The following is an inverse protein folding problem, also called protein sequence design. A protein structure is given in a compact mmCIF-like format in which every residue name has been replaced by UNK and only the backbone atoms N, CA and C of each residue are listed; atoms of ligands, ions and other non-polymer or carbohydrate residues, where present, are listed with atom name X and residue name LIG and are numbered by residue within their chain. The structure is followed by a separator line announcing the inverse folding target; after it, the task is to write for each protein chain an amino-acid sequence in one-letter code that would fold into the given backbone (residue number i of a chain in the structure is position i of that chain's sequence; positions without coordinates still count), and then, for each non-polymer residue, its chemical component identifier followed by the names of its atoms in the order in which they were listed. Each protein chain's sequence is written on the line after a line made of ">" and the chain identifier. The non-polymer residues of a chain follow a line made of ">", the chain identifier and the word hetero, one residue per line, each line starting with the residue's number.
data_IF_979353349617
#
_entry.id   IF_979353349617
#
_cell.length_a   1.000
_cell.length_b   1.000
_cell.length_c   1.000
_cell.angle_alpha   90.00
_cell.angle_beta   90.00
_cell.angle_gamma   90.00
#
_symmetry.space_group_name_H-M   'P 1'
#
loop_
_entity.id
_entity.type
_entity.pdbx_description
1 polymer ?
#
# COMPACT_ATOMS: atom_id res chain seq x y z
N UNK A 1 10.67 -12.61 2.50
CA UNK A 1 10.50 -11.00 3.17
C UNK A 1 9.07 -10.46 2.53
N UNK A 2 8.02 -9.89 3.30
CA UNK A 2 6.87 -9.12 3.05
C UNK A 2 6.64 -8.42 3.64
N UNK A 3 6.76 -7.05 3.72
CA UNK A 3 6.52 -5.90 4.48
C UNK A 3 4.96 -5.16 3.96
N UNK A 4 3.72 -5.17 4.81
CA UNK A 4 2.69 -4.94 5.02
C UNK A 4 2.29 -3.95 5.80
N UNK A 5 1.28 -2.66 5.05
CA UNK A 5 0.70 -2.04 5.89
C UNK A 5 -0.41 -1.15 5.22
N UNK A 6 -1.23 0.03 5.60
CA UNK A 6 -1.89 0.48 4.93
C UNK A 6 -1.59 1.54 4.54
N UNK A 7 -2.51 2.52 3.63
CA UNK A 7 -1.86 3.92 2.60
C UNK A 7 -3.20 4.64 2.96
N UNK A 8 -3.54 5.73 3.83
CA UNK A 8 -4.91 6.35 3.64
C UNK A 8 -5.22 6.77 5.11
N UNK A 9 -6.04 7.65 5.11
CA UNK A 9 -7.46 7.52 4.09
C UNK A 9 -6.82 8.78 2.90
N UNK A 10 -7.26 7.98 1.85
CA UNK A 10 -6.98 9.03 0.69
C UNK A 10 -8.66 9.35 -0.07
N UNK A 11 -8.44 10.98 -0.06
CA UNK A 11 -9.57 11.84 -0.70
C UNK A 11 -9.63 12.15 -1.35
N UNK A 12 -10.58 12.57 -2.51
CA UNK A 12 -11.22 12.76 -3.65
C UNK A 12 -10.36 14.09 -3.96
N UNK A 13 -9.22 14.59 -3.35
CA UNK A 13 -9.33 16.53 -3.88
C UNK A 13 -8.16 16.13 -5.22
N UNK A 14 -7.68 17.20 -5.75
CA UNK A 14 -6.87 17.47 -6.72
C UNK A 14 -5.56 17.44 -6.25
N UNK A 15 -4.70 17.08 -6.43
CA UNK A 15 -3.59 16.17 -6.33
C UNK A 15 -2.73 17.32 -7.04
N UNK A 16 -1.43 17.92 -6.74
CA UNK A 16 -0.41 18.37 -6.94
C UNK A 16 0.68 18.00 -7.83
N UNK A 17 1.62 18.31 -8.62
CA UNK A 17 2.17 18.18 -9.71
C UNK A 17 3.08 19.17 -10.31
N UNK A 18 4.04 18.92 -10.72
CA UNK A 18 5.09 19.48 -11.89
C UNK A 18 4.72 19.29 -13.34
N UNK A 19 4.16 20.50 -14.24
CA UNK A 19 3.74 19.85 -15.31
C UNK A 19 4.53 21.31 -16.60
N UNK A 20 5.04 20.93 -17.15
CA UNK A 20 5.66 21.90 -18.82
C UNK A 20 4.77 22.60 -19.50
N UNK A 21 4.32 23.91 -18.76
CA UNK A 21 3.71 25.06 -19.81
C UNK A 21 3.60 26.34 -19.68
N UNK A 22 3.27 27.02 -19.83
CA UNK A 22 3.85 28.35 -20.38
C UNK A 22 2.72 29.64 -19.13
N UNK A 23 2.12 28.56 -18.43
CA UNK A 23 0.81 29.29 -17.16
C UNK A 23 0.71 27.63 -16.25
N UNK A 24 0.89 28.16 -14.88
CA UNK A 24 0.48 26.94 -13.79
C UNK A 24 -0.84 26.66 -14.28
N UNK A 25 -0.89 25.67 -13.75
CA UNK A 25 -2.24 24.75 -14.02
C UNK A 25 -3.17 25.07 -12.87
N UNK A 26 -4.13 25.46 -13.45
CA UNK A 26 -5.40 26.58 -12.63
C UNK A 26 -6.09 25.10 -12.14
N UNK A 27 -5.84 25.19 -10.66
CA UNK A 27 -6.72 24.18 -9.72
C UNK A 27 -7.84 24.83 -9.57
N UNK A 28 -9.39 23.73 -9.26
CA UNK A 28 -10.34 24.16 -8.90
C UNK A 28 -10.59 24.80 -7.68
N UNK A 29 -10.82 26.53 -6.89
CA UNK A 29 -10.48 26.32 -5.87
C UNK A 29 -11.86 25.88 -4.63
N UNK A 30 -12.74 25.64 -5.43
CA UNK A 30 -13.90 24.17 -4.88
C UNK A 30 -13.44 23.11 -5.47
N UNK A 31 -13.52 22.10 -4.47
CA UNK A 31 -13.62 20.61 -5.30
C UNK A 31 -14.72 19.96 -4.28
N UNK A 32 -15.41 18.97 -4.52
CA UNK A 32 -16.19 18.05 -3.59
C UNK A 32 -15.63 17.05 -2.58
N UNK A 33 -15.88 16.58 -1.38
CA UNK A 33 -14.81 15.31 -1.22
C UNK A 33 -15.63 14.11 -1.32
N UNK A 34 -15.69 13.48 -2.56
CA UNK A 34 -16.67 12.85 -2.60
C UNK A 34 -16.51 11.16 -2.09
N UNK A 35 -15.49 11.13 -0.92
CA UNK A 35 -15.41 9.48 0.15
C UNK A 35 -14.14 9.89 -0.16
N UNK A 36 -13.65 8.66 0.60
CA UNK A 36 -12.37 7.96 0.79
C UNK A 36 -11.96 6.77 0.54
N UNK A 37 -11.04 6.42 0.03
CA UNK A 37 -10.74 5.19 -0.37
C UNK A 37 -9.22 4.61 0.91
N UNK A 38 -9.05 3.17 1.44
CA UNK A 38 -7.79 2.98 2.56
C UNK A 38 -6.99 1.91 1.46
N UNK A 39 -5.85 1.78 1.46
CA UNK A 39 -5.42 1.22 0.45
C UNK A 39 -4.75 -0.16 1.46
N UNK A 40 -4.77 -1.60 1.10
CA UNK A 40 -4.34 -2.71 1.89
C UNK A 40 -2.83 -2.58 1.09
N UNK A 41 -1.78 -2.86 1.46
CA UNK A 41 -0.77 -3.12 0.80
C UNK A 41 0.27 -3.74 1.39
N UNK A 42 1.10 -4.77 0.57
CA UNK A 42 2.33 -5.84 0.72
C UNK A 42 3.20 -5.90 -0.26
N UNK A 43 4.61 -5.65 -0.16
CA UNK A 43 5.19 -5.08 -0.35
C UNK A 43 6.53 -6.06 -0.30
N UNK A 44 6.90 -6.99 -1.49
CA UNK A 44 8.32 -7.70 -1.24
C UNK A 44 9.47 -7.00 -1.38
N UNK A 45 10.40 -6.31 -0.60
CA UNK A 45 11.59 -5.65 -1.15
C UNK A 45 12.43 -6.15 -1.44
N UNK A 46 12.87 -6.90 -1.78
CA UNK A 46 13.92 -8.29 -2.40
C UNK A 46 13.33 -8.44 -3.47
N UNK A 47 12.56 -8.56 -3.96
CA UNK A 47 11.62 -8.52 -5.42
C UNK A 47 11.10 -7.07 -6.15
N UNK A 48 11.42 -5.92 -5.27
CA UNK A 48 10.38 -5.12 -5.95
C UNK A 48 9.13 -5.07 -6.48
N UNK A 49 8.71 -5.93 -5.96
CA UNK A 49 6.93 -6.02 -6.23
C UNK A 49 6.42 -5.72 -5.02
N UNK A 50 5.00 -5.38 -5.32
CA UNK A 50 3.99 -5.19 -4.09
C UNK A 50 2.56 -5.84 -4.76
N UNK A 51 1.43 -5.83 -3.79
CA UNK A 51 0.09 -6.17 -4.28
C UNK A 51 -0.39 -5.11 -3.10
N UNK A 52 -1.57 -4.90 -3.84
CA UNK A 52 -3.11 -3.91 -2.91
C UNK A 52 -4.29 -4.25 -3.62
N UNK A 53 -5.06 -4.02 -2.63
CA UNK A 53 -6.20 -3.65 -2.88
C UNK A 53 -7.14 -2.38 -1.77
N UNK A 54 -7.66 -1.91 -2.21
CA UNK A 54 -8.60 -1.10 -1.97
C UNK A 54 -9.55 -1.46 -1.51
N UNK A 55 -10.32 -0.59 0.23
CA UNK A 55 -10.77 -1.32 0.95
C UNK A 55 -11.50 0.48 1.51
N UNK A 56 -13.13 0.04 1.98
CA UNK A 56 -13.39 1.61 2.45
C UNK A 56 -13.08 1.51 4.34
N UNK A 57 -13.00 0.62 4.68
CA UNK A 57 -12.50 0.63 5.86
C UNK A 57 -11.25 -0.11 5.96
N UNK A 58 -10.21 0.20 7.41
CA UNK A 58 -9.32 -0.67 7.33
C UNK A 58 -10.14 -1.77 8.86
N UNK A 59 -9.94 -2.71 8.60
CA UNK A 59 -11.19 -3.96 9.72
C UNK A 59 -9.88 -5.12 9.82
N UNK A 60 -10.25 -5.57 11.08
CA UNK A 60 -9.32 -6.84 11.03
C UNK A 60 -9.59 -8.04 9.83
N UNK A 61 -10.94 -8.24 9.70
CA UNK A 61 -11.63 -8.83 8.75
C UNK A 61 -11.13 -8.13 7.28
N UNK A 62 -11.62 -6.95 7.13
CA UNK A 62 -10.38 -6.88 5.66
C UNK A 62 -9.12 -7.16 5.69
N UNK A 63 -8.64 -6.78 6.42
CA UNK A 63 -6.79 -7.30 6.45
C UNK A 63 -6.66 -8.59 6.25
N UNK A 64 -7.71 -9.40 6.99
CA UNK A 64 -7.24 -11.09 6.69
C UNK A 64 -7.68 -11.28 5.14
N UNK A 65 -8.68 -10.51 5.03
CA UNK A 65 -9.51 -11.27 3.38
C UNK A 65 -8.40 -11.27 2.24
N UNK A 66 -7.31 -9.42 3.00
CA UNK A 66 -6.31 -9.31 1.83
C UNK A 66 -5.41 -9.85 1.74
N UNK A 67 -5.26 -10.37 3.59
CA UNK A 67 -4.23 -11.58 3.29
C UNK A 67 -4.22 -12.85 2.61
N UNK A 68 -5.68 -13.64 2.66
CA UNK A 68 -5.64 -14.70 2.29
C UNK A 68 -6.28 -14.81 1.12
N UNK A 69 -6.56 -14.07 0.45
CA UNK A 69 -6.77 -13.76 -1.09
C UNK A 69 -6.11 -13.07 -2.01
N UNK A 70 -4.78 -12.28 -1.70
CA UNK A 70 -3.87 -11.51 -2.41
C UNK A 70 -3.15 -11.70 -1.67
N UNK A 71 -2.93 -11.74 -0.70
CA UNK A 71 -0.94 -11.78 -0.60
C UNK A 71 -0.51 -13.10 -0.33
N UNK A 72 -1.43 -13.78 -0.01
CA UNK A 72 -0.59 -15.77 0.24
C UNK A 72 -0.35 -16.14 -0.71
N UNK A 73 -1.93 -15.79 -2.07
CA UNK A 73 -0.98 -16.46 -3.58
C UNK A 73 -0.71 -15.33 -4.28
N UNK A 74 0.08 -14.32 -3.68
CA UNK A 74 0.89 -13.33 -5.02
C UNK A 74 2.45 -14.00 -4.81
N UNK A 75 2.35 -14.61 -3.50
CA UNK A 75 3.76 -15.22 -3.48
C UNK A 75 3.89 -16.82 -2.51
N UNK A 76 3.81 -17.15 -3.44
CA UNK A 76 3.07 -18.53 -3.55
C UNK A 76 4.02 -19.54 -3.03
N UNK A 77 6.07 -19.22 -3.49
CA UNK A 77 6.64 -20.16 -2.89
C UNK A 77 7.43 -19.70 -1.56
N UNK A 78 7.69 -20.67 -0.96
CA UNK A 78 8.72 -20.74 0.54
C UNK A 78 7.69 -20.39 1.63
N UNK A 79 8.41 -19.64 2.47
CA UNK A 79 8.12 -18.75 3.97
C UNK A 79 7.55 -18.11 3.52
N UNK A 80 6.51 -17.06 3.89
CA UNK A 80 6.57 -15.43 3.73
C UNK A 80 6.58 -14.87 5.72
N UNK A 81 7.68 -14.44 5.60
CA UNK A 81 8.05 -13.01 6.73
C UNK A 81 7.01 -12.26 6.80
N UNK A 82 6.02 -11.65 6.89
CA UNK A 82 5.03 -10.82 6.91
C UNK A 82 5.18 -9.93 8.57
N UNK A 83 6.25 -9.00 7.70
CA UNK A 83 6.82 -7.85 8.42
C UNK A 83 5.30 -6.64 8.61
N UNK A 84 5.20 -6.25 10.04
CA UNK A 84 3.59 -5.23 9.66
C UNK A 84 3.56 -4.63 11.34
N UNK A 85 2.98 -3.44 11.44
CA UNK A 85 3.26 -2.59 12.66
C UNK A 85 2.22 -3.78 13.92
N UNK A 86 1.93 -2.87 15.15
CA UNK A 86 0.91 -3.17 15.98
C UNK A 86 -0.54 -2.58 16.32
N UNK A 87 -1.23 -2.29 14.66
CA UNK A 87 -2.21 -2.02 14.90
C UNK A 87 -2.99 -2.80 14.99
N UNK A 88 -4.10 -2.43 16.00
CA UNK A 88 -5.36 -3.61 16.32
C UNK A 88 -6.25 -3.99 15.34
N UNK A 89 -5.99 -3.40 14.29
CA UNK A 89 -6.70 -4.80 12.88
C UNK A 89 -6.04 -5.66 12.31
N UNK A 90 -4.26 -5.55 12.63
CA UNK A 90 -3.91 -6.70 12.56
C UNK A 90 -3.62 -7.58 13.60
N UNK A 91 -3.63 -7.04 14.97
CA UNK A 91 -4.05 -8.53 16.13
C UNK A 91 -5.38 -8.59 15.67
N UNK A 92 -6.33 -8.15 15.21
CA UNK A 92 -7.76 -8.85 14.98
C UNK A 92 -7.85 -9.61 13.55
N UNK A 93 -7.05 -9.43 13.01
CA UNK A 93 -6.83 -10.02 11.55
C UNK A 93 -6.18 -11.61 11.70
N UNK A 94 -5.22 -11.49 12.91
CA UNK A 94 -4.54 -12.70 13.22
C UNK A 94 -5.18 -13.11 14.24
N UNK A 95 -6.04 -12.69 14.90
CA UNK A 95 -6.76 -13.88 15.82
C UNK A 95 -8.14 -14.22 15.10
N UNK A 96 -8.51 -14.34 13.96
CA UNK A 96 -9.52 -14.29 13.37
C UNK A 96 -8.75 -15.72 12.36
N UNK A 97 -7.99 -15.73 12.06
CA UNK A 97 -6.99 -16.38 11.34
C UNK A 97 -6.80 -17.54 11.32
N UNK A 98 -7.88 -18.54 11.98
CA UNK A 98 -7.67 -20.38 12.34
C UNK A 98 -8.10 -21.22 11.82
N UNK A 99 -6.96 -22.38 11.19
CA UNK A 99 -5.86 -22.23 11.37
C UNK A 99 -5.06 -21.30 10.14
N UNK A 100 -4.20 -21.03 11.11
CA UNK A 100 -3.23 -19.98 10.01
C UNK A 100 -2.04 -20.99 9.00
N UNK A 101 -1.76 -20.61 8.10
CA UNK A 101 -0.72 -21.48 6.88
C UNK A 101 0.52 -21.71 7.92
N UNK A 102 0.97 -22.61 7.92
CA UNK A 102 2.12 -22.82 8.60
C UNK A 102 3.49 -21.90 8.06
N UNK A 103 3.42 -21.79 6.39
CA UNK A 103 4.44 -20.69 5.58
C UNK A 103 4.47 -19.46 6.05
N UNK A 104 2.94 -19.15 6.67
CA UNK A 104 3.34 -18.06 7.28
C UNK A 104 3.90 -17.33 8.64
N UNK A 105 4.72 -16.76 8.58
CA UNK A 105 6.02 -16.24 9.88
C UNK A 105 5.32 -14.58 10.14
N UNK A 106 4.62 -14.48 11.14
CA UNK A 106 4.73 -12.64 11.75
C UNK A 106 5.91 -11.96 12.59
N UNK A 107 6.40 -11.09 11.83
CA UNK A 107 7.17 -10.52 12.53
C UNK A 107 6.25 -8.99 12.63
N UNK A 108 6.70 -8.53 14.09
CA UNK A 108 6.33 -7.42 14.25
C UNK A 108 6.81 -6.30 14.67
N UNK A 109 6.83 -5.05 13.97
CA UNK A 109 7.67 -3.99 14.15
C UNK A 109 7.72 -3.51 15.68
N UNK A 110 8.47 -3.10 16.85
CA UNK A 110 8.44 -2.98 17.87
C UNK A 110 7.69 -1.00 17.42
N UNK A 111 6.90 -0.93 18.69
CA UNK A 111 6.44 0.46 18.82
C UNK A 111 7.25 1.63 18.63
N UNK A 112 6.77 2.57 18.03
CA UNK A 112 7.31 3.85 17.18
C UNK A 112 8.48 3.38 16.26
N UNK A 113 8.57 2.32 15.82
CA UNK A 113 9.47 2.17 14.97
C UNK A 113 9.23 1.95 13.35
N UNK A 114 7.84 2.54 12.96
CA UNK A 114 7.27 2.14 11.48
C UNK A 114 8.44 2.60 10.44
N UNK A 115 9.18 3.55 10.68
CA UNK A 115 10.67 3.88 9.40
C UNK A 115 11.26 2.36 9.13
N UNK A 116 11.31 1.15 10.15
CA UNK A 116 11.73 -0.40 9.85
C UNK A 116 10.36 -0.93 8.98
N UNK A 117 9.66 -0.18 8.49
CA UNK A 117 8.80 -1.24 7.48
C UNK A 117 9.12 -0.24 6.03
N UNK A 118 9.59 -1.05 5.18
CA UNK A 118 9.94 -0.54 4.19
C UNK A 118 9.15 -0.20 2.82
N UNK A 119 8.06 -0.64 3.34
CA UNK A 119 6.34 -0.73 2.62
C UNK A 119 6.33 1.24 2.39
N UNK A 120 6.67 1.97 3.50
CA UNK A 120 6.61 3.20 3.51
C UNK A 120 7.28 3.89 2.80
N UNK A 121 8.31 4.07 2.23
CA UNK A 121 9.46 3.99 0.96
C UNK A 121 8.43 3.68 -0.20
N UNK A 122 8.26 2.47 -0.06
CA UNK A 122 7.56 2.08 -1.61
C UNK A 122 6.17 2.71 -1.70
N UNK A 123 5.67 3.16 -0.73
CA UNK A 123 3.88 3.72 -0.89
C UNK A 123 4.40 5.23 -1.03
N UNK A 124 5.44 6.01 -0.78
CA UNK A 124 6.09 7.03 -1.71
C UNK A 124 6.41 7.17 -3.06
N UNK A 125 6.83 5.93 -3.47
CA UNK A 125 7.12 5.41 -4.85
C UNK A 125 5.54 5.02 -5.90
N UNK A 126 4.71 4.92 -4.83
CA UNK A 126 3.10 4.39 -5.74
C UNK A 126 2.77 5.93 -5.87
N UNK A 127 2.70 6.45 -4.51
CA UNK A 127 1.71 7.69 -4.57
C UNK A 127 2.63 8.85 -5.72
N UNK A 128 3.53 9.33 -6.10
CA UNK A 128 3.93 9.86 -6.97
C UNK A 128 3.54 9.26 -8.46
N UNK A 129 3.93 7.65 -8.91
CA UNK A 129 3.20 6.83 -9.76
C UNK A 129 1.75 6.99 -10.17
N UNK A 130 1.02 7.16 -9.15
CA UNK A 130 -0.63 6.80 -9.26
C UNK A 130 -1.44 7.82 -9.07
N UNK A 131 -0.79 9.28 -8.35
CA UNK A 131 -1.72 9.96 -7.57
C UNK A 131 -1.01 11.13 -8.31
N UNK A 132 0.01 11.43 -8.48
CA UNK A 132 0.76 12.74 -8.24
C UNK A 132 0.19 13.26 -10.05
N UNK A 133 0.02 14.63 -9.98
CA UNK A 133 -0.74 15.59 -10.70
C UNK A 133 -2.33 14.81 -11.01
N UNK A 134 -2.80 14.28 -10.53
CA UNK A 134 -4.13 13.78 -10.79
C UNK A 134 -5.57 14.77 -10.23
N UNK A 135 -6.22 14.74 -10.83
CA UNK A 135 -7.97 15.07 -9.98
C UNK A 135 -8.83 13.78 -10.18
N UNK A 136 -8.92 13.09 -9.03
CA UNK A 136 -9.46 11.70 -9.53
C UNK A 136 -10.79 12.43 -7.86
N UNK A 137 -12.14 12.09 -9.04
CA UNK A 137 -12.90 12.36 -7.93
C UNK A 137 -14.52 11.70 -7.41
N UNK A 138 -13.52 10.41 -7.76
CA UNK A 138 -14.55 8.86 -7.24
C UNK A 138 -13.47 7.99 -6.13
N UNK A 139 -13.73 7.92 -5.38
CA UNK A 139 -13.17 6.55 -4.46
C UNK A 139 -12.34 5.54 -5.69
N UNK A 140 -13.14 5.12 -6.62
CA UNK A 140 -13.44 4.05 -7.76
C UNK A 140 -12.32 4.77 -8.37
N UNK A 141 -12.22 5.65 -9.10
CA UNK A 141 -11.17 7.19 -9.76
C UNK A 141 -9.61 6.30 -9.26
N UNK A 142 -9.56 7.05 -7.63
CA UNK A 142 -8.61 6.18 -6.68
C UNK A 142 -8.01 4.91 -6.89
N UNK A 143 -8.70 4.27 -6.68
CA UNK A 143 -8.75 2.87 -6.58
C UNK A 143 -8.14 2.04 -8.02
N UNK A 144 -8.87 2.67 -9.17
CA UNK A 144 -8.42 2.24 -10.46
C UNK A 144 -7.13 3.06 -10.47
N UNK A 145 -6.71 3.98 -10.65
CA UNK A 145 -5.48 4.76 -10.20
C UNK A 145 -4.32 4.33 -9.49
N UNK A 146 -4.73 4.10 -8.25
CA UNK A 146 -3.29 2.84 -7.45
C UNK A 146 -3.62 1.61 -7.87
N UNK A 147 -4.44 0.61 -8.38
CA UNK A 147 -4.04 -0.48 -9.05
C UNK A 147 -3.25 -0.31 -10.91
N UNK A 148 -3.37 0.60 -11.69
CA UNK A 148 -2.50 1.07 -12.27
C UNK A 148 -1.00 0.72 -12.12
N UNK A 149 -0.80 1.98 -10.60
CA UNK A 149 0.39 2.25 -10.26
C UNK A 149 1.36 1.05 -9.75
N UNK A 150 0.48 0.20 -9.38
CA UNK A 150 1.13 -1.13 -8.75
C UNK A 150 1.72 -2.16 -9.93
N UNK A 151 0.64 -2.30 -11.07
CA UNK A 151 0.64 -2.85 -12.16
C UNK A 151 1.83 -1.93 -12.85
N UNK A 152 1.83 -1.17 -12.95
CA UNK A 152 3.34 -0.17 -13.49
C UNK A 152 4.26 -0.36 -12.57
N UNK A 153 4.96 -0.58 -11.47
CA UNK A 153 6.09 -0.52 -10.85
C UNK A 153 6.49 -2.56 -10.62
N UNK A 154 5.01 -3.34 -10.90
CA UNK A 154 5.51 -4.70 -11.11
C UNK A 154 5.98 -4.89 -12.36
N UNK A 155 5.55 -4.23 -13.25
CA UNK A 155 6.11 -4.37 -14.51
C UNK A 155 7.84 -4.00 -14.74
N UNK A 156 8.10 -2.34 -13.68
CA UNK A 156 9.33 -2.09 -13.54
C UNK A 156 9.97 -2.26 -12.41
N UNK A 157 10.08 -3.48 -12.04
CA UNK A 157 10.54 -3.84 -10.23
C UNK A 157 11.73 -3.30 -10.12
N UNK A 158 12.07 -2.59 -8.93
CA UNK A 158 13.32 -1.87 -8.22
C UNK A 158 13.59 -2.69 -6.99
N UNK A 159 14.30 -3.70 -7.02
CA UNK A 159 15.06 -4.56 -5.60
C UNK A 159 15.06 -3.43 -4.85
N UNK A 160 15.17 -3.29 -3.53
CA UNK A 160 15.28 -2.20 -2.46
C UNK A 160 16.73 -3.42 -1.49
N UNK A 161 18.01 -3.05 -1.75
CA UNK A 161 18.57 -3.23 -1.21
C UNK A 161 18.83 -2.38 0.12
N UNK A 162 19.73 -3.24 1.24
CA UNK A 162 19.75 -2.69 2.55
C UNK A 162 21.11 -2.29 2.20
N UNK A 163 21.89 -1.28 1.95
CA UNK A 163 22.87 -0.58 1.96
C UNK A 163 23.40 0.08 3.69
N UNK A 164 23.83 -0.59 4.66
CA UNK A 164 24.66 0.09 5.83
C UNK A 164 26.03 1.28 4.75
N UNK A 165 25.46 2.17 5.15
CA UNK A 165 26.30 3.42 4.68
C UNK A 165 27.54 3.60 5.92
N UNK A 166 28.98 2.79 6.05
CA UNK A 166 29.86 2.83 6.80
C UNK A 166 30.06 4.52 7.34
#
# INVERSE_FOLDING_TARGET
>A
MVCMDEMGPLQTIPRGGRSWGRRAARRPDRYKRNGTVQLLAAFAPHRGQGVGRAVPRKTGEATLEFLQTTVVPAFPEGIIYLVWDNLSAHKKALRLWEPKPERVRFVWIPTNASWLNLIEAWFSVLERTALHNTYLRTPAEIEASLLRGIAYLNEHPKPYRWTKSH
#
